data_IF_464477734968
#
_entry.id   IF_464477734968
#
_cell.length_a   1.000
_cell.length_b   1.000
_cell.length_c   1.000
_cell.angle_alpha   90.00
_cell.angle_beta   90.00
_cell.angle_gamma   90.00
#
_symmetry.space_group_name_H-M   'P 1'
#
loop_
_entity.id
_entity.type
_entity.pdbx_description
1 polymer ?
#
# COMPACT_ATOMS: atom_id res chain seq x y z
N UNK A 1 -3.22 -40.41 28.42
CA UNK A 1 -2.34 -39.58 29.38
C UNK A 1 -1.32 -38.84 28.18
N UNK A 2 -1.65 -38.16 28.08
CA UNK A 2 -0.83 -37.01 27.06
C UNK A 2 -1.83 -35.81 26.37
N UNK A 3 -2.36 -34.89 27.23
CA UNK A 3 -2.66 -33.85 25.75
C UNK A 3 -2.41 -32.45 26.61
N UNK A 4 -0.86 -32.85 26.21
CA UNK A 4 -0.07 -30.91 26.93
C UNK A 4 1.36 -31.13 25.60
N UNK A 5 0.81 -31.14 24.18
CA UNK A 5 2.21 -30.86 23.25
C UNK A 5 1.06 -29.91 22.25
N UNK A 6 0.43 -28.98 22.22
CA UNK A 6 -0.26 -28.00 21.31
C UNK A 6 -0.64 -27.07 21.55
N UNK A 7 0.63 -26.15 22.33
CA UNK A 7 0.59 -24.53 22.15
C UNK A 7 2.07 -24.49 21.94
N UNK A 8 2.20 -24.74 20.98
CA UNK A 8 3.48 -23.52 20.31
C UNK A 8 2.45 -22.59 19.80
N UNK A 9 2.94 -20.95 20.26
CA UNK A 9 2.23 -20.34 20.10
C UNK A 9 2.92 -19.92 18.33
N UNK A 10 2.33 -19.59 17.22
CA UNK A 10 2.72 -18.81 16.49
C UNK A 10 3.57 -17.69 16.67
N UNK A 11 5.04 -17.31 15.81
CA UNK A 11 6.14 -16.46 16.16
C UNK A 11 5.20 -14.86 15.96
N UNK A 12 4.87 -14.67 16.75
CA UNK A 12 4.06 -13.49 16.46
C UNK A 12 4.99 -11.98 16.55
N UNK A 13 5.77 -12.00 16.88
CA UNK A 13 6.97 -10.99 17.15
C UNK A 13 7.57 -10.91 15.54
N UNK A 14 8.25 -12.34 15.15
CA UNK A 14 8.70 -12.08 13.70
C UNK A 14 8.10 -11.77 12.48
N UNK A 15 6.32 -12.10 13.00
CA UNK A 15 5.81 -11.94 11.59
C UNK A 15 5.39 -9.92 12.09
N UNK A 16 5.41 -9.90 12.83
CA UNK A 16 4.84 -8.18 13.24
C UNK A 16 6.22 -7.28 12.49
N UNK A 17 7.32 -8.08 12.97
CA UNK A 17 8.25 -7.29 12.31
C UNK A 17 8.93 -7.48 11.33
N UNK A 18 7.89 -8.17 10.19
CA UNK A 18 8.12 -7.94 8.62
C UNK A 18 7.48 -7.02 8.34
N UNK A 19 5.73 -6.77 9.05
CA UNK A 19 4.76 -5.69 8.64
C UNK A 19 5.63 -4.24 9.19
N UNK A 20 5.64 -4.21 10.07
CA UNK A 20 6.46 -3.10 10.69
C UNK A 20 7.40 -2.74 9.82
N UNK A 21 8.24 -3.37 9.82
CA UNK A 21 9.53 -2.86 8.87
C UNK A 21 9.17 -2.50 7.03
N UNK A 22 8.21 -2.92 6.30
CA UNK A 22 7.82 -2.78 5.48
C UNK A 22 6.82 -1.75 5.50
N UNK A 23 5.84 -1.86 6.13
CA UNK A 23 5.21 -0.56 5.95
C UNK A 23 5.76 0.69 6.35
N UNK A 24 6.78 0.78 7.67
CA UNK A 24 7.90 1.85 7.42
C UNK A 24 8.17 2.44 6.47
N UNK A 25 8.61 1.59 5.66
CA UNK A 25 9.39 1.95 4.22
C UNK A 25 8.03 2.49 3.36
N UNK A 26 6.83 2.62 3.39
CA UNK A 26 6.15 2.85 2.53
C UNK A 26 5.56 4.25 3.49
N UNK A 27 5.83 4.46 4.53
CA UNK A 27 5.74 5.98 5.48
C UNK A 27 7.09 6.38 5.19
N UNK A 28 8.06 6.42 4.58
CA UNK A 28 8.98 7.23 4.10
C UNK A 28 8.53 7.40 2.91
N UNK A 29 8.43 6.17 1.74
CA UNK A 29 8.24 6.89 1.10
C UNK A 29 6.80 7.29 -0.06
N UNK A 30 5.75 7.31 0.16
CA UNK A 30 4.86 7.64 -0.04
C UNK A 30 4.52 9.78 -0.04
N UNK A 31 4.68 9.95 1.31
CA UNK A 31 4.85 10.99 1.94
C UNK A 31 6.18 11.64 0.91
N UNK A 32 7.10 11.07 0.97
CA UNK A 32 8.49 12.24 0.77
C UNK A 32 9.48 11.82 -0.19
N UNK A 33 8.98 10.94 -1.24
CA UNK A 33 9.99 10.11 -2.09
C UNK A 33 9.40 10.99 -2.93
N UNK A 34 8.38 12.27 -4.14
CA UNK A 34 7.99 13.23 -4.65
C UNK A 34 8.80 14.28 -4.44
N UNK A 35 8.61 15.01 -2.80
CA UNK A 35 9.90 16.34 -2.62
C UNK A 35 10.94 15.87 -2.76
N UNK A 36 12.01 14.15 -2.38
CA UNK A 36 13.14 14.26 -2.84
C UNK A 36 13.48 13.76 -4.35
N UNK A 37 12.10 13.90 -5.39
CA UNK A 37 12.27 13.59 -6.93
C UNK A 37 12.67 15.34 -7.08
N UNK A 38 11.40 15.93 -6.28
CA UNK A 38 11.78 17.53 -6.58
C UNK A 38 12.61 18.10 -6.40
N UNK A 39 13.13 17.80 -5.29
CA UNK A 39 14.33 18.59 -4.51
C UNK A 39 15.87 18.12 -5.96
N UNK A 40 15.90 16.93 -6.48
CA UNK A 40 16.37 16.97 -7.74
C UNK A 40 16.43 17.23 -8.83
N UNK A 41 15.50 18.53 -8.66
CA UNK A 41 15.77 19.51 -9.97
C UNK A 41 14.34 18.74 -11.07
N UNK A 42 13.47 18.01 -10.72
CA UNK A 42 12.98 16.85 -12.05
C UNK A 42 11.60 17.71 -11.94
N UNK A 43 11.37 17.94 -12.78
CA UNK A 43 9.48 19.00 -13.26
C UNK A 43 8.57 17.89 -13.13
N UNK A 44 7.37 18.32 -12.71
CA UNK A 44 5.92 17.59 -12.58
C UNK A 44 5.82 16.87 -13.08
N UNK A 45 5.87 16.14 -14.57
CA UNK A 45 5.66 15.46 -15.41
C UNK A 45 6.47 14.30 -14.93
N UNK A 46 8.04 14.67 -14.77
CA UNK A 46 8.79 13.51 -14.18
C UNK A 46 8.75 12.71 -13.54
N UNK A 47 8.25 13.81 -12.12
CA UNK A 47 7.75 12.82 -10.82
C UNK A 47 6.68 12.07 -11.40
N UNK A 48 5.12 12.37 -11.94
CA UNK A 48 4.50 11.64 -12.06
C UNK A 48 4.76 10.33 -12.76
N UNK A 49 5.58 10.12 -13.79
CA UNK A 49 6.27 9.49 -14.58
C UNK A 49 7.02 7.99 -13.55
N UNK A 50 7.76 8.93 -12.57
CA UNK A 50 8.33 8.16 -12.18
C UNK A 50 7.87 7.46 -10.78
N UNK A 51 6.31 8.09 -9.75
CA UNK A 51 5.28 7.92 -9.05
C UNK A 51 4.58 6.74 -9.61
N UNK A 52 4.45 6.75 -11.05
CA UNK A 52 3.49 5.55 -11.75
C UNK A 52 4.21 4.53 -12.06
N UNK A 53 5.27 4.66 -12.04
CA UNK A 53 6.11 3.06 -11.98
C UNK A 53 5.75 2.00 -10.51
N UNK A 54 5.46 2.37 -9.60
CA UNK A 54 5.08 1.80 -8.07
C UNK A 54 3.64 1.36 -8.26
N UNK A 55 2.66 1.65 -9.25
CA UNK A 55 1.95 1.15 -10.24
C UNK A 55 1.50 0.31 -10.99
N UNK A 56 2.41 0.67 -11.49
CA UNK A 56 2.48 0.16 -12.81
C UNK A 56 3.03 -1.43 -12.75
N UNK A 57 4.35 -1.02 -11.70
CA UNK A 57 5.25 -2.55 -10.87
C UNK A 57 4.05 -3.37 -10.45
N UNK A 58 3.10 -2.88 -9.31
CA UNK A 58 2.19 -3.60 -8.95
C UNK A 58 1.33 -4.56 -10.08
N UNK A 59 1.05 -4.28 -10.66
CA UNK A 59 -0.01 -4.64 -12.14
C UNK A 59 0.65 -6.18 -11.97
N UNK A 60 2.18 -6.63 -12.41
CA UNK A 60 2.85 -7.42 -13.21
C UNK A 60 3.75 -8.02 -11.44
N UNK A 61 4.36 -7.61 -10.47
CA UNK A 61 5.29 -7.99 -10.12
C UNK A 61 4.68 -9.07 -9.22
N UNK A 62 3.91 -9.09 -8.65
CA UNK A 62 3.45 -9.85 -7.40
C UNK A 62 2.91 -11.39 -8.10
N UNK A 63 2.18 -11.09 -9.22
CA UNK A 63 1.82 -12.66 -9.98
C UNK A 63 3.00 -13.16 -10.59
N UNK A 64 4.04 -12.75 -10.90
CA UNK A 64 5.36 -13.15 -11.63
C UNK A 64 6.16 -13.68 -10.56
N UNK A 65 5.82 -13.06 -9.77
CA UNK A 65 6.87 -13.35 -8.35
C UNK A 65 6.69 -14.65 -7.37
N UNK A 66 5.24 -14.83 -7.39
CA UNK A 66 4.47 -15.57 -6.75
C UNK A 66 4.10 -16.91 -7.80
N UNK A 67 4.39 -16.76 -8.76
CA UNK A 67 4.18 -18.05 -9.43
C UNK A 67 5.91 -18.39 -9.84
N UNK A 68 6.92 -17.63 -9.90
CA UNK A 68 8.21 -18.30 -9.60
C UNK A 68 8.33 -19.17 -8.22
N UNK A 69 7.76 -18.28 -7.40
CA UNK A 69 8.52 -18.62 -5.80
C UNK A 69 7.68 -20.12 -5.58
N UNK A 70 6.15 -20.29 -6.54
CA UNK A 70 5.75 -21.70 -6.29
C UNK A 70 5.87 -22.66 -7.26
N UNK A 71 7.12 -22.67 -8.02
CA UNK A 71 7.65 -23.99 -8.94
C UNK A 71 9.13 -23.53 -8.27
N UNK A 72 9.47 -22.91 -7.13
CA UNK A 72 10.56 -23.63 -6.57
C UNK A 72 10.50 -24.25 -5.44
N UNK A 73 12.08 -25.22 -5.40
CA UNK A 73 11.70 -26.25 -4.39
C UNK A 73 12.01 -25.47 -2.62
N UNK A 74 12.39 -24.32 -2.76
CA UNK A 74 12.67 -23.30 -2.34
C UNK A 74 11.96 -22.00 -1.97
N UNK A 75 10.24 -22.11 -2.00
CA UNK A 75 9.68 -21.02 -1.82
C UNK A 75 10.61 -19.86 -1.18
N UNK A 76 10.67 -19.83 -0.08
CA UNK A 76 11.38 -18.47 1.34
C UNK A 76 12.42 -17.89 0.08
N UNK A 77 13.57 -18.53 -0.30
CA UNK A 77 14.07 -17.94 -0.92
C UNK A 77 14.10 -16.92 -2.04
N UNK A 78 12.93 -16.81 -2.40
CA UNK A 78 12.34 -15.80 -3.52
C UNK A 78 11.72 -14.62 -2.84
N UNK A 79 11.40 -15.03 -1.46
CA UNK A 79 11.16 -13.48 -0.44
C UNK A 79 12.35 -12.87 -0.40
N UNK A 80 13.58 -13.72 0.44
CA UNK A 80 14.48 -13.42 1.17
C UNK A 80 15.49 -12.11 -0.54
N UNK A 81 15.29 -12.98 -1.61
CA UNK A 81 16.09 -12.04 -2.71
C UNK A 81 14.90 -11.04 -3.80
N UNK A 82 14.11 -11.02 -2.98
CA UNK A 82 13.05 -9.69 -3.51
C UNK A 82 13.53 -8.77 -2.20
N UNK A 83 13.72 -9.07 -1.58
CA UNK A 83 13.58 -8.16 -0.55
C UNK A 83 15.29 -8.04 -0.52
N UNK A 84 16.65 -8.47 -0.58
CA UNK A 84 17.88 -8.05 -1.20
C UNK A 84 17.92 -7.70 -2.15
N UNK A 85 16.70 -7.39 -3.69
CA UNK A 85 16.84 -6.87 -4.65
C UNK A 85 16.10 -5.54 -4.50
N UNK A 86 15.38 -5.34 -3.41
CA UNK A 86 14.65 -4.23 -3.32
C UNK A 86 15.96 -3.18 -2.84
N UNK A 87 16.99 -3.67 -1.42
CA UNK A 87 17.48 -2.88 -1.14
C UNK A 87 18.48 -2.38 -1.77
N UNK A 88 19.27 -3.81 -2.57
CA UNK A 88 20.33 -3.44 -3.42
C UNK A 88 19.82 -2.27 -4.77
N UNK A 89 18.97 -2.14 -5.26
CA UNK A 89 18.33 -1.59 -6.25
C UNK A 89 17.83 -0.19 -5.60
N UNK A 90 17.48 0.01 -4.43
CA UNK A 90 17.20 1.30 -3.56
C UNK A 90 18.44 1.82 -3.18
N UNK A 91 19.61 1.03 -2.98
CA UNK A 91 21.26 2.14 -2.77
C UNK A 91 21.50 2.36 -3.44
N UNK A 92 21.28 2.10 -4.86
CA UNK A 92 21.55 2.77 -6.11
C UNK A 92 20.82 4.59 -6.59
N UNK A 93 20.13 5.09 -5.31
CA UNK A 93 19.50 6.18 -5.34
C UNK A 93 20.59 6.89 -4.45
N UNK A 94 21.43 6.59 -3.92
CA UNK A 94 22.69 7.41 -3.36
C UNK A 94 23.80 7.51 -4.23
N UNK A 95 23.83 7.25 -5.51
CA UNK A 95 25.03 7.24 -6.52
C UNK A 95 23.45 8.86 -7.43
N UNK A 96 24.77 9.53 -8.38
CA UNK A 96 24.51 10.90 -8.90
C UNK A 96 23.80 10.20 -10.09
N UNK A 97 21.96 9.66 -10.32
CA UNK A 97 21.77 9.56 -10.98
C UNK A 97 21.01 10.38 -12.21
N UNK A 98 21.52 10.27 -13.18
CA UNK A 98 20.26 11.20 -14.42
C UNK A 98 19.12 10.46 -14.42
N UNK A 99 18.19 10.96 -15.18
CA UNK A 99 16.88 10.85 -15.22
C UNK A 99 16.73 9.12 -15.63
N UNK A 100 17.06 8.85 -16.91
CA UNK A 100 16.93 7.18 -17.17
C UNK A 100 17.45 6.48 -16.16
N UNK A 101 18.42 6.97 -15.52
CA UNK A 101 18.95 5.81 -13.86
C UNK A 101 18.34 5.99 -13.22
N UNK A 102 17.45 6.69 -12.96
CA UNK A 102 16.34 7.17 -11.59
C UNK A 102 15.15 6.37 -12.60
N UNK A 103 14.67 6.22 -13.69
CA UNK A 103 13.65 5.55 -13.89
C UNK A 103 13.75 4.19 -14.07
N UNK A 104 15.34 3.71 -14.27
CA UNK A 104 15.42 2.02 -14.50
C UNK A 104 15.51 1.24 -12.70
N UNK A 105 16.09 2.22 -12.22
CA UNK A 105 16.66 2.10 -10.30
C UNK A 105 15.28 2.28 -9.66
N UNK A 106 14.15 3.20 -10.05
CA UNK A 106 13.06 3.04 -9.42
C UNK A 106 12.23 2.15 -9.87
N UNK A 107 12.37 1.61 -11.14
CA UNK A 107 11.56 0.49 -11.92
C UNK A 107 12.09 -0.55 -11.19
N UNK A 108 13.24 -1.15 -11.22
CA UNK A 108 13.64 -2.06 -10.35
C UNK A 108 13.42 -1.99 -8.54
N UNK A 109 13.70 -1.34 -7.86
CA UNK A 109 12.85 -0.99 -6.98
C UNK A 109 11.69 -1.59 -6.50
N UNK A 110 10.74 -0.58 -7.55
CA UNK A 110 9.38 -0.83 -6.88
C UNK A 110 8.90 -2.09 -7.61
N UNK A 111 9.47 -2.94 -8.51
CA UNK A 111 9.07 -4.27 -9.05
C UNK A 111 9.85 -5.42 -8.46
N UNK A 112 10.76 -4.85 -7.00
CA UNK A 112 11.37 -6.09 -5.93
C UNK A 112 10.42 -5.67 -4.76
N UNK A 113 9.96 -4.32 -4.45
CA UNK A 113 9.51 -4.28 -3.34
C UNK A 113 7.72 -4.49 -3.00
N UNK A 114 7.22 -4.23 -4.73
CA UNK A 114 6.06 -4.75 -5.10
C UNK A 114 5.78 -6.33 -4.75
N UNK A 115 6.58 -6.81 -5.03
CA UNK A 115 6.57 -8.59 -5.19
C UNK A 115 6.92 -9.23 -3.92
N UNK A 116 7.09 -8.78 -3.05
CA UNK A 116 7.55 -9.68 -1.60
C UNK A 116 6.21 -9.56 -0.86
N UNK A 117 5.62 -8.61 -0.70
CA UNK A 117 4.06 -8.67 0.26
C UNK A 117 3.64 -9.69 -0.10
N UNK A 118 2.78 -9.93 -0.84
CA UNK A 118 2.14 -11.25 -1.23
C UNK A 118 2.41 -12.50 -1.28
N UNK A 119 3.92 -12.53 -1.09
CA UNK A 119 4.75 -14.32 -0.61
C UNK A 119 4.56 -13.71 0.92
N UNK A 120 4.67 -12.71 1.91
CA UNK A 120 5.01 -12.87 3.12
C UNK A 120 3.51 -12.62 3.93
N UNK A 121 2.50 -12.50 2.65
CA UNK A 121 0.84 -12.89 3.90
C UNK A 121 0.66 -14.27 3.37
N UNK A 122 0.91 -14.66 2.62
CA UNK A 122 0.69 -16.39 2.82
C UNK A 122 1.73 -17.34 3.42
N UNK A 123 2.99 -16.25 3.69
CA UNK A 123 3.70 -17.27 5.11
C UNK A 123 3.00 -17.05 6.45
N UNK A 124 2.52 -15.54 6.49
CA UNK A 124 1.89 -15.59 7.80
C UNK A 124 0.98 -16.40 7.87
N UNK A 125 -0.17 -16.31 6.59
CA UNK A 125 -1.58 -17.41 6.81
C UNK A 125 -1.04 -18.91 7.27
N UNK A 126 0.05 -19.32 6.57
CA UNK A 126 0.68 -20.56 6.77
C UNK A 126 0.98 -20.70 8.50
N UNK A 127 1.00 -19.89 8.96
CA UNK A 127 1.10 -19.73 10.65
C UNK A 127 0.38 -19.77 11.41
N UNK A 128 -0.64 -19.18 10.60
CA UNK A 128 -1.98 -18.86 11.74
C UNK A 128 -3.43 -19.88 11.19
N UNK A 129 -3.25 -20.69 10.48
CA UNK A 129 -3.78 -22.06 9.41
C UNK A 129 -5.32 -21.32 10.28
N UNK A 130 -5.82 -21.90 11.26
CA UNK A 130 -6.87 -21.96 11.75
C UNK A 130 -7.67 -20.71 13.25
N UNK A 131 -6.02 -19.96 13.43
CA UNK A 131 -6.03 -18.96 14.03
C UNK A 131 -6.13 -17.42 12.84
N UNK A 132 -7.21 -17.26 11.75
CA UNK A 132 -6.88 -16.30 10.70
C UNK A 132 -7.71 -15.12 11.70
N UNK A 133 -8.83 -14.88 12.72
CA UNK A 133 -8.94 -14.08 13.21
C UNK A 133 -7.55 -13.58 14.24
N UNK A 134 -6.45 -13.95 14.22
CA UNK A 134 -5.48 -13.12 14.89
C UNK A 134 -4.65 -12.29 13.62
N UNK A 135 -5.05 -12.67 12.63
CA UNK A 135 -4.24 -11.75 11.32
C UNK A 135 -4.47 -10.15 11.89
N UNK A 136 -5.40 -9.61 12.09
CA UNK A 136 -5.59 -8.46 12.16
C UNK A 136 -4.21 -7.89 13.48
N UNK A 137 -4.13 -9.41 14.58
CA UNK A 137 -3.13 -8.26 15.44
C UNK A 137 -1.46 -8.12 15.07
N UNK A 138 -0.96 -9.17 14.16
CA UNK A 138 -0.01 -9.07 13.10
C UNK A 138 -0.25 -7.71 12.30
N UNK A 139 -1.07 -7.71 11.25
CA UNK A 139 -1.02 -6.56 10.14
C UNK A 139 -1.34 -5.40 10.69
N UNK A 140 -1.73 -5.30 12.11
CA UNK A 140 -1.94 -3.72 13.01
C UNK A 140 -0.55 -3.09 12.72
N UNK A 141 0.76 -3.97 12.99
CA UNK A 141 2.13 -3.24 13.50
C UNK A 141 2.75 -2.65 12.23
N UNK A 142 1.98 -3.03 10.94
CA UNK A 142 2.14 -2.27 9.44
C UNK A 142 1.76 -1.02 9.96
N UNK A 143 0.79 -0.66 10.23
CA UNK A 143 0.25 0.72 10.71
C UNK A 143 0.96 1.65 11.24
N UNK A 144 1.38 0.82 12.75
CA UNK A 144 2.43 1.46 13.46
C UNK A 144 3.52 1.66 13.17
N UNK A 145 4.14 0.87 12.03
CA UNK A 145 5.60 0.70 11.36
C UNK A 145 5.20 1.90 10.18
N UNK A 146 4.30 2.17 9.72
CA UNK A 146 3.92 3.68 8.95
C UNK A 146 3.99 5.06 9.83
N UNK A 147 3.24 4.92 10.91
CA UNK A 147 2.94 5.93 11.51
C UNK A 147 4.41 6.47 12.04
N UNK A 148 5.23 5.71 12.64
CA UNK A 148 5.72 5.91 13.50
C UNK A 148 7.27 6.43 12.35
N UNK A 149 7.67 6.03 11.32
CA UNK A 149 8.46 6.31 10.21
C UNK A 149 7.86 7.61 9.63
N UNK A 150 6.93 7.74 9.42
CA UNK A 150 6.37 9.25 8.81
C UNK A 150 6.56 10.44 9.56
N UNK A 151 5.81 10.19 10.93
CA UNK A 151 6.55 11.48 11.52
C UNK A 151 7.80 11.26 12.03
N UNK A 152 8.64 10.46 12.30
CA UNK A 152 10.24 10.97 12.24
C UNK A 152 10.94 11.09 11.72
N UNK A 153 10.53 10.90 10.13
CA UNK A 153 11.12 11.50 9.41
C UNK A 153 10.66 12.68 8.51
N UNK A 154 9.60 12.94 8.81
CA UNK A 154 9.15 14.28 8.36
C UNK A 154 9.88 15.12 9.02
N UNK A 155 10.21 14.54 11.12
CA UNK A 155 10.64 15.86 11.65
C UNK A 155 12.36 15.73 11.11
N UNK A 156 12.48 14.53 10.54
CA UNK A 156 14.02 14.56 10.93
C UNK A 156 14.30 15.42 9.34
N UNK A 157 13.59 15.35 8.26
CA UNK A 157 13.98 15.52 6.94
C UNK A 157 13.63 16.89 7.10
N UNK A 158 13.21 17.94 7.74
CA UNK A 158 13.05 19.18 7.88
C UNK A 158 13.93 20.05 7.52
N UNK A 159 13.83 21.01 6.40
CA UNK A 159 15.34 21.53 6.03
C UNK A 159 16.05 22.28 7.33
N UNK A 160 15.45 22.65 8.62
CA UNK A 160 16.09 22.96 9.34
C UNK A 160 17.46 21.84 10.42
N UNK A 161 17.14 20.87 9.64
CA UNK A 161 17.72 19.58 9.92
C UNK A 161 18.86 18.63 9.11
N UNK A 162 18.06 17.82 8.82
CA UNK A 162 18.93 17.20 7.61
C UNK A 162 18.22 17.62 6.20
N UNK A 163 17.21 17.84 5.89
CA UNK A 163 17.05 18.20 4.33
C UNK A 163 16.50 16.76 4.38
N UNK A 164 15.03 16.98 2.97
CA UNK A 164 15.17 16.27 1.80
C UNK A 164 15.94 14.96 1.08
N UNK A 165 17.07 15.89 0.41
CA UNK A 165 17.80 15.40 0.62
C UNK A 165 18.90 13.70 1.12
N UNK A 166 18.59 13.80 2.77
CA UNK A 166 19.12 12.92 3.45
C UNK A 166 18.12 11.95 3.63
N UNK A 167 16.88 11.88 2.36
CA UNK A 167 15.88 11.19 2.59
C UNK A 167 16.02 9.24 2.10
N UNK A 168 17.00 9.07 0.87
CA UNK A 168 17.17 7.86 0.79
C UNK A 168 18.64 7.22 1.74
N UNK A 169 19.16 7.94 2.47
CA UNK A 169 20.42 7.37 3.51
C UNK A 169 19.17 6.79 4.66
N UNK A 170 18.30 7.45 4.96
CA UNK A 170 17.37 7.10 5.76
C UNK A 170 16.60 5.53 5.77
N UNK A 171 16.16 6.21 4.74
CA UNK A 171 15.55 4.83 3.86
C UNK A 171 15.86 3.83 3.91
N UNK A 172 17.24 3.56 3.43
CA UNK A 172 18.27 2.27 3.21
C UNK A 172 18.47 1.25 4.69
N UNK A 173 18.47 1.92 6.03
CA UNK A 173 18.54 1.32 6.86
C UNK A 173 17.19 0.65 7.30
N UNK A 174 15.93 1.12 7.25
CA UNK A 174 14.70 0.86 7.23
C UNK A 174 14.37 -0.35 6.18
N UNK A 175 14.78 -0.57 4.84
CA UNK A 175 14.95 -1.67 3.82
C UNK A 175 15.99 -2.99 4.23
N UNK A 176 16.84 -2.31 4.87
CA UNK A 176 17.62 -3.08 5.56
C UNK A 176 17.02 -4.51 6.59
N UNK A 177 16.48 -3.67 7.18
CA UNK A 177 15.69 -3.91 7.82
C UNK A 177 14.10 -5.33 7.99
N UNK A 178 13.58 -4.59 6.74
CA UNK A 178 12.78 -5.31 6.02
C UNK A 178 13.44 -6.69 5.52
N UNK A 179 14.47 -6.63 5.13
CA UNK A 179 15.34 -7.91 4.87
C UNK A 179 15.42 -8.49 5.97
N UNK A 180 16.07 -7.83 6.65
CA UNK A 180 17.07 -8.75 8.13
C UNK A 180 15.23 -9.28 8.56
N UNK A 181 14.11 -8.61 9.00
CA UNK A 181 13.06 -9.56 9.27
C UNK A 181 12.79 -10.74 8.35
N UNK A 182 12.85 -10.32 7.32
CA UNK A 182 12.05 -11.59 5.93
C UNK A 182 13.47 -13.08 6.60
N UNK A 183 14.48 -12.63 6.82
CA UNK A 183 16.07 -13.55 7.28
C UNK A 183 15.19 -14.51 8.41
N UNK A 184 14.08 -13.76 8.94
CA UNK A 184 14.21 -14.37 10.45
C UNK A 184 13.25 -15.57 10.55
N UNK A 185 11.92 -15.08 8.97
CA UNK A 185 10.42 -15.90 9.18
C UNK A 185 10.91 -16.87 7.82
N UNK A 186 9.97 -17.96 8.05
CA UNK A 186 9.87 -19.09 7.49
C UNK A 186 8.75 -19.54 7.13
N UNK A 187 7.86 -20.42 6.00
CA UNK A 187 6.89 -20.77 6.04
C UNK A 187 6.69 -22.04 7.83
N UNK A 188 5.23 -22.35 7.71
CA UNK A 188 4.73 -23.16 8.93
C UNK A 188 4.68 -24.50 8.11
N UNK A 189 4.14 -24.27 6.77
CA UNK A 189 3.72 -25.81 5.95
C UNK A 189 4.40 -25.32 4.32
N UNK A 190 5.20 -26.04 3.56
CA UNK A 190 5.31 -25.42 2.37
C UNK A 190 3.68 -25.29 1.64
N UNK A 191 3.61 -24.11 0.92
CA UNK A 191 2.42 -23.87 0.13
C UNK A 191 2.01 -25.15 -0.66
N UNK A 192 0.34 -25.16 -0.40
CA UNK A 192 0.10 -26.27 -1.67
C UNK A 192 -0.25 -25.23 -2.94
N UNK A 193 0.74 -25.98 -4.13
CA UNK A 193 0.44 -25.58 -5.34
C UNK A 193 -0.93 -25.95 -6.27
N UNK A 194 -2.03 -25.45 -5.55
CA UNK A 194 -2.99 -25.53 -6.00
C UNK A 194 -3.85 -24.55 -7.39
N UNK A 195 -3.10 -24.62 -8.51
CA UNK A 195 -3.97 -23.94 -9.74
C UNK A 195 -5.26 -24.53 -9.82
N UNK A 196 -5.80 -23.22 -9.31
CA UNK A 196 -7.13 -23.07 -10.01
C UNK A 196 -7.53 -22.68 -11.07
N UNK A 197 -7.81 -23.72 -11.92
CA UNK A 197 -8.37 -23.15 -13.73
C UNK A 197 -9.16 -22.08 -13.51
N UNK A 198 -8.96 -21.26 -14.84
CA UNK A 198 -10.16 -20.22 -14.55
C UNK A 198 -11.80 -20.84 -14.84
N UNK A 199 -12.61 -20.41 -13.85
CA UNK A 199 -13.84 -21.10 -13.95
C UNK A 199 -14.58 -19.88 -15.39
N UNK A 200 -15.58 -20.50 -16.10
CA UNK A 200 -16.31 -19.93 -17.19
C UNK A 200 -17.16 -19.30 -16.46
N UNK A 201 -17.84 -19.26 -15.14
CA UNK A 201 -19.40 -18.98 -14.69
C UNK A 201 -18.11 -16.70 -14.34
N UNK A 202 -17.06 -16.87 -14.18
CA UNK A 202 -16.27 -15.52 -13.77
C UNK A 202 -16.66 -14.74 -14.66
N UNK A 203 -16.31 -14.60 -15.83
CA UNK A 203 -16.26 -14.01 -17.34
C UNK A 203 -17.99 -13.92 -17.08
N UNK A 204 -18.94 -14.36 -16.78
CA UNK A 204 -20.52 -14.06 -16.95
C UNK A 204 -20.54 -12.90 -15.90
N UNK A 205 -19.87 -13.14 -14.78
CA UNK A 205 -19.95 -12.28 -13.65
C UNK A 205 -19.61 -11.20 -13.78
N UNK A 206 -18.43 -11.08 -14.10
CA UNK A 206 -17.72 -9.88 -14.62
C UNK A 206 -18.91 -9.02 -15.54
N UNK A 207 -19.31 -9.50 -16.70
CA UNK A 207 -20.44 -8.14 -17.63
C UNK A 207 -21.36 -7.89 -17.07
N UNK A 208 -21.72 -8.98 -15.55
CA UNK A 208 -23.04 -7.92 -14.96
C UNK A 208 -22.92 -6.23 -14.92
N UNK A 209 -23.56 -5.74 -15.17
CA UNK A 209 -24.09 -4.57 -15.03
C UNK A 209 -23.83 -3.55 -13.80
N UNK A 210 -23.68 -4.42 -13.02
CA UNK A 210 -23.58 -3.85 -11.06
C UNK A 210 -22.12 -3.99 -10.97
N UNK A 211 -21.75 -5.19 -10.98
CA UNK A 211 -20.34 -5.25 -11.26
C UNK A 211 -19.14 -4.54 -12.15
N UNK A 212 -19.67 -4.20 -12.98
CA UNK A 212 -19.11 -2.75 -14.31
C UNK A 212 -18.55 -1.81 -13.29
N UNK A 213 -20.31 -1.54 -12.79
CA UNK A 213 -20.42 -0.15 -12.21
C UNK A 213 -19.33 -0.19 -11.01
N UNK A 214 -19.52 -1.21 -9.70
CA UNK A 214 -18.51 -1.57 -9.02
C UNK A 214 -16.75 -0.89 -9.51
N UNK A 215 -16.55 -2.26 -10.64
CA UNK A 215 -15.23 -1.65 -10.76
C UNK A 215 -15.05 0.14 -11.75
N UNK A 216 -15.63 0.20 -12.22
CA UNK A 216 -15.36 1.01 -12.76
C UNK A 216 -15.49 2.44 -11.51
N UNK A 217 -16.31 2.59 -10.53
CA UNK A 217 -15.97 3.51 -9.24
C UNK A 217 -15.32 3.42 -8.73
N UNK A 218 -14.64 2.12 -8.21
CA UNK A 218 -13.54 1.71 -8.20
C UNK A 218 -12.05 2.65 -8.62
N UNK A 219 -11.96 2.06 -10.03
CA UNK A 219 -11.15 2.81 -11.07
C UNK A 219 -11.31 3.95 -10.59
N UNK A 220 -12.18 4.89 -10.94
CA UNK A 220 -12.31 6.44 -11.04
C UNK A 220 -11.86 6.76 -9.19
N UNK A 221 -11.96 5.98 -8.82
CA UNK A 221 -11.49 6.22 -6.96
C UNK A 221 -10.35 6.55 -7.12
N UNK A 222 -9.34 5.30 -7.66
CA UNK A 222 -7.65 5.25 -7.38
C UNK A 222 -7.38 6.45 -8.33
N UNK A 223 -7.88 6.80 -9.57
CA UNK A 223 -7.67 7.84 -10.70
C UNK A 223 -7.53 9.20 -9.64
N UNK A 224 -8.79 9.09 -9.27
CA UNK A 224 -9.08 10.62 -8.28
C UNK A 224 -8.10 10.55 -7.24
N UNK A 225 -7.16 9.46 -6.39
CA UNK A 225 -5.80 10.08 -5.33
C UNK A 225 -4.61 9.82 -5.74
N UNK A 226 -4.58 9.63 -7.54
CA UNK A 226 -3.47 10.14 -8.19
C UNK A 226 -2.80 11.05 -7.90
N UNK A 227 -3.16 12.54 -7.82
CA UNK A 227 -2.93 13.67 -7.06
C UNK A 227 -2.14 13.66 -5.90
N UNK A 228 -3.15 12.99 -5.26
CA UNK A 228 -2.77 12.87 -3.46
C UNK A 228 -1.58 12.04 -3.37
N UNK A 229 -1.48 11.05 -3.97
CA UNK A 229 -0.33 9.98 -3.45
C UNK A 229 1.40 10.48 -4.64
N UNK A 230 0.86 11.49 -4.98
CA UNK A 230 2.20 11.95 -5.90
C UNK A 230 2.41 13.33 -5.72
N UNK A 231 1.73 14.30 -5.13
CA UNK A 231 1.79 15.54 -5.43
C UNK A 231 1.38 16.61 -4.27
N UNK A 232 0.48 15.54 -2.86
CA UNK A 232 0.31 16.15 -2.12
C UNK A 232 0.91 17.06 -0.85
N UNK A 233 2.33 16.12 -0.30
CA UNK A 233 3.61 16.68 -0.13
C UNK A 233 3.60 18.02 -0.64
N UNK A 234 3.86 17.91 -1.98
CA UNK A 234 4.71 19.16 -2.60
C UNK A 234 3.49 20.14 -2.62
N UNK A 235 2.25 19.81 -3.20
CA UNK A 235 1.36 20.84 -2.51
C UNK A 235 1.06 21.25 -0.94
N UNK A 236 1.41 20.83 -0.14
CA UNK A 236 1.50 21.36 1.03
C UNK A 236 2.52 22.10 1.36
N UNK A 237 4.27 21.64 0.53
CA UNK A 237 4.94 22.61 0.75
C UNK A 237 5.19 24.07 0.11
N UNK A 238 4.51 24.21 -1.06
CA UNK A 238 4.35 25.31 -1.77
C UNK A 238 3.50 25.94 -0.99
N UNK A 239 2.45 25.39 -0.29
CA UNK A 239 1.22 26.36 0.81
C UNK A 239 1.89 26.70 2.23
N UNK A 240 3.28 26.18 2.30
CA UNK A 240 4.45 26.85 3.78
C UNK A 240 3.79 25.91 4.90
N UNK A 241 3.21 24.51 4.44
CA UNK A 241 3.72 23.47 5.26
C UNK A 241 5.09 22.94 5.53
N UNK A 242 5.36 23.16 7.08
CA UNK A 242 6.52 22.08 7.14
C UNK A 242 6.76 20.72 7.03
N UNK A 243 7.86 19.66 6.37
CA UNK A 243 7.93 18.49 6.75
C UNK A 243 7.12 17.58 7.23
N UNK A 244 7.66 18.54 8.88
CA UNK A 244 7.19 17.45 9.97
C UNK A 244 5.36 18.35 10.04
N UNK A 245 4.81 19.09 9.79
CA UNK A 245 3.21 19.29 9.66
C UNK A 245 3.11 18.15 8.60
N UNK A 246 3.14 18.05 7.69
CA UNK A 246 3.05 17.11 6.94
C UNK A 246 3.16 15.53 7.08
N UNK A 247 3.74 15.43 7.94
CA UNK A 247 4.28 13.86 8.73
C UNK A 247 3.11 13.90 9.36
N UNK A 248 2.32 14.57 10.56
CA UNK A 248 1.65 14.73 11.22
C UNK A 248 -0.33 14.70 10.35
N UNK A 249 -0.33 15.45 9.07
CA UNK A 249 -1.08 15.43 8.94
C UNK A 249 -1.52 13.97 7.88
N UNK A 250 -0.24 13.35 7.56
CA UNK A 250 -0.56 11.40 7.27
C UNK A 250 -0.34 11.11 8.33
N UNK A 251 -0.40 11.13 9.25
CA UNK A 251 -0.34 10.29 10.53
C UNK A 251 -1.89 10.10 10.49
N UNK A 252 -2.65 11.80 11.33
CA UNK A 252 -4.29 11.37 10.98
C UNK A 252 -4.76 11.00 10.24
N UNK A 253 -4.57 11.13 8.93
CA UNK A 253 -5.11 10.14 7.97
C UNK A 253 -5.79 8.53 8.40
N UNK A 254 -3.62 8.17 8.53
CA UNK A 254 -4.04 6.71 8.66
C UNK A 254 -4.37 6.24 10.22
N UNK A 255 -4.45 7.54 11.36
CA UNK A 255 -5.20 7.00 12.58
C UNK A 255 -6.48 6.78 12.47
N UNK A 256 -7.24 7.66 11.80
CA UNK A 256 -8.47 7.61 11.32
C UNK A 256 -9.04 6.46 10.86
N UNK A 257 -8.15 5.51 9.31
CA UNK A 257 -8.48 4.92 8.48
C UNK A 257 -8.47 3.54 9.62
N UNK A 258 -7.49 2.96 10.76
CA UNK A 258 -7.16 2.28 11.80
C UNK A 258 -8.92 2.58 12.84
N UNK A 259 -9.19 3.30 13.05
CA UNK A 259 -10.71 3.52 13.79
C UNK A 259 -11.70 3.06 12.86
N UNK A 260 -11.70 3.70 11.41
CA UNK A 260 -12.95 3.01 10.81
C UNK A 260 -12.71 1.13 10.22
N UNK A 261 -11.42 1.20 10.68
CA UNK A 261 -11.21 -0.64 10.94
C UNK A 261 -12.03 -1.56 11.66
N UNK A 262 -11.74 -1.06 12.69
CA UNK A 262 -12.21 -1.05 14.03
C UNK A 262 -14.01 -1.38 14.37
N UNK A 263 -14.22 -0.08 13.71
CA UNK A 263 -15.49 0.51 13.48
C UNK A 263 -16.09 -0.81 12.85
N UNK A 264 -15.76 -1.34 11.37
CA UNK A 264 -16.19 -1.80 10.09
C UNK A 264 -17.33 -2.58 10.49
N UNK A 265 -17.44 -3.72 11.68
CA UNK A 265 -18.24 -4.95 11.96
C UNK A 265 -19.76 -3.78 12.50
N UNK A 266 -19.30 -3.10 13.50
CA UNK A 266 -20.36 -2.02 13.67
C UNK A 266 -21.26 -1.12 12.68
N UNK A 267 -20.28 -0.17 11.43
CA UNK A 267 -20.83 0.00 10.55
C UNK A 267 -21.71 -1.00 9.37
N UNK A 268 -21.23 -2.14 8.95
CA UNK A 268 -21.32 -3.06 8.59
C UNK A 268 -23.04 -4.20 8.89
N UNK A 269 -23.29 -3.93 10.09
CA UNK A 269 -24.40 -4.36 10.96
C UNK A 269 -25.59 -3.37 10.38
N UNK A 270 -25.21 -2.19 10.27
CA UNK A 270 -26.51 -1.09 9.83
C UNK A 270 -26.44 -0.75 8.43
N UNK A 271 -25.46 -0.86 7.87
CA UNK A 271 -25.47 -0.76 6.54
C UNK A 271 -25.14 -0.89 5.48
N UNK A 272 -25.79 -1.81 4.47
CA UNK A 272 -25.24 -2.46 3.30
C UNK A 272 -24.05 -1.78 2.30
N UNK A 273 -22.96 -2.58 2.06
CA UNK A 273 -22.00 -2.70 1.58
C UNK A 273 -21.60 -1.46 0.53
N UNK A 274 -23.31 -1.80 -0.31
CA UNK A 274 -22.96 -0.34 -1.47
C UNK A 274 -23.05 0.67 -1.02
N UNK A 275 -24.44 0.93 -0.09
CA UNK A 275 -24.25 2.63 0.66
C UNK A 275 -23.54 3.26 1.41
N UNK A 276 -22.38 2.18 1.96
CA UNK A 276 -20.87 2.40 3.05
C UNK A 276 -20.28 3.04 1.87
N UNK A 277 -19.94 2.41 0.07
CA UNK A 277 -19.53 2.76 -1.31
C UNK A 277 -19.94 4.08 -1.72
N UNK A 278 -20.94 4.09 -1.82
CA UNK A 278 -22.13 5.58 -2.29
C UNK A 278 -21.42 6.86 -1.39
N UNK A 279 -21.43 6.47 0.26
CA UNK A 279 -21.35 7.10 1.07
C UNK A 279 -19.63 7.52 0.85
N UNK A 280 -18.63 6.80 0.78
CA UNK A 280 -17.41 6.58 0.69
C UNK A 280 -16.78 8.02 0.02
N UNK A 281 -17.37 7.35 -1.86
CA UNK A 281 -17.24 8.16 -2.99
C UNK A 281 -17.61 9.87 -2.65
N UNK A 282 -18.46 10.01 -2.18
CA UNK A 282 -19.36 11.92 -1.79
C UNK A 282 -18.30 12.35 -0.99
N UNK A 283 -17.98 11.08 0.03
CA UNK A 283 -16.81 11.79 1.07
C UNK A 283 -15.65 12.25 0.64
N UNK A 284 -14.92 11.32 -0.42
CA UNK A 284 -13.87 11.69 -1.71
C UNK A 284 -14.01 12.78 -2.30
N UNK A 285 -15.40 13.33 -2.79
CA UNK A 285 -15.34 14.24 -3.26
C UNK A 285 -15.38 15.56 -2.49
N UNK A 286 -16.30 15.88 -1.33
CA UNK A 286 -16.14 16.53 -0.37
C UNK A 286 -14.49 16.74 0.17
N UNK A 287 -13.93 15.84 0.16
CA UNK A 287 -12.14 16.01 0.51
C UNK A 287 -11.18 16.74 -0.26
N UNK A 288 -11.62 16.12 -1.58
CA UNK A 288 -10.83 17.03 -2.76
C UNK A 288 -11.43 18.08 -2.49
N UNK A 289 -12.60 18.89 -2.66
CA UNK A 289 -12.79 20.18 -2.57
C UNK A 289 -12.02 21.06 -1.54
N UNK A 290 -12.51 20.30 -0.04
CA UNK A 290 -11.46 20.88 0.83
C UNK A 290 -10.48 21.36 0.71
N UNK A 291 -9.31 20.35 0.01
CA UNK A 291 -7.86 20.33 -0.28
C UNK A 291 -7.54 21.48 -0.93
N UNK A 292 -8.33 21.74 -2.01
CA UNK A 292 -8.28 22.28 -3.18
C UNK A 292 -8.98 23.80 -2.82
N UNK A 293 -9.64 23.96 -2.11
CA UNK A 293 -10.47 24.68 -1.91
C UNK A 293 -9.62 26.51 -0.96
N UNK A 294 -9.13 25.38 0.69
CA UNK A 294 -8.59 25.92 1.63
C UNK A 294 -7.60 25.18 1.53
N UNK A 295 -6.16 25.19 1.26
CA UNK A 295 -5.13 24.31 1.46
C UNK A 295 -4.21 25.43 2.71
N UNK A 296 -4.63 26.46 2.94
CA UNK A 296 -3.89 27.38 4.24
C UNK A 296 -4.70 27.21 5.18
N UNK A 297 -6.27 26.22 5.14
CA UNK A 297 -6.25 26.18 6.53
C UNK A 297 -6.10 24.93 7.07
N UNK A 298 -5.04 25.01 7.97
CA UNK A 298 -4.88 23.61 8.61
C UNK A 298 -5.97 22.58 9.42
N UNK A 299 -7.17 23.66 10.20
CA UNK A 299 -7.98 23.10 10.94
C UNK A 299 -8.98 22.07 9.63
N UNK A 300 -9.48 22.83 8.44
CA UNK A 300 -9.76 21.99 7.24
C UNK A 300 -8.84 21.21 6.51
N UNK A 301 -7.80 21.33 6.64
CA UNK A 301 -6.42 20.56 6.25
C UNK A 301 -6.82 18.67 6.97
N UNK A 302 -6.60 19.33 8.54
CA UNK A 302 -6.74 18.38 9.19
C UNK A 302 -8.55 17.50 9.35
N UNK A 303 -9.46 17.97 8.90
CA UNK A 303 -10.81 17.31 8.59
C UNK A 303 -10.63 16.64 7.50
N UNK A 304 -10.07 17.07 6.31
CA UNK A 304 -9.60 16.61 5.21
C UNK A 304 -8.82 15.19 5.34
N UNK A 305 -8.01 15.07 6.41
CA UNK A 305 -7.00 14.20 6.59
C UNK A 305 -7.67 13.02 7.41
N UNK A 306 -8.79 13.72 8.45
CA UNK A 306 -9.59 12.50 9.06
C UNK A 306 -10.77 12.07 7.86
N UNK A 307 -11.36 12.87 6.90
CA UNK A 307 -12.22 12.00 5.82
C UNK A 307 -11.58 11.35 5.03
N UNK A 308 -10.10 10.75 5.10
CA UNK A 308 -9.41 9.71 4.24
C UNK A 308 -9.79 8.80 5.01
N UNK A 309 -10.06 8.51 6.11
CA UNK A 309 -10.52 7.17 6.84
C UNK A 309 -11.81 6.59 5.88
N UNK A 310 -12.69 7.57 5.43
CA UNK A 310 -13.65 7.08 4.94
C UNK A 310 -13.47 6.98 2.98
N UNK A 311 -12.87 7.71 2.89
CA UNK A 311 -12.79 7.40 1.46
C UNK A 311 -11.93 6.49 1.22
N UNK A 312 -10.70 6.01 1.96
CA UNK A 312 -9.66 4.70 1.74
C UNK A 312 -10.52 3.88 2.48
N UNK A 313 -10.67 3.59 3.76
CA UNK A 313 -11.15 2.55 4.63
C UNK A 313 -11.95 2.31 4.96
N UNK A 314 -13.19 2.70 4.50
CA UNK A 314 -14.53 2.36 4.51
C UNK A 314 -14.71 1.97 3.37
N UNK A 315 -14.32 2.91 2.46
CA UNK A 315 -14.47 2.27 0.62
C UNK A 315 -13.23 1.00 1.03
N UNK A 316 -12.54 0.94 0.85
CA UNK A 316 -11.73 -0.44 0.98
C UNK A 316 -12.44 -2.31 1.59
N UNK A 317 -12.95 -1.90 2.70
CA UNK A 317 -13.92 -2.26 3.79
C UNK A 317 -15.60 -2.80 2.95
N UNK A 318 -15.80 -2.23 2.28
CA UNK A 318 -17.20 -2.22 1.72
C UNK A 318 -16.73 -2.66 0.29
N UNK A 319 -15.52 -2.70 -0.27
CA UNK A 319 -15.38 -3.09 -1.37
C UNK A 319 -14.68 -4.37 -1.84
N UNK A 320 -14.39 -4.69 -0.70
CA UNK A 320 -14.14 -6.61 -0.13
C UNK A 320 -15.50 -7.22 0.30
N UNK A 321 -16.09 -6.58 0.63
CA UNK A 321 -17.33 -7.07 1.31
C UNK A 321 -18.16 -7.40 -0.34
N UNK A 322 -18.44 -6.38 -1.25
CA UNK A 322 -19.14 -6.60 -2.57
C UNK A 322 -18.03 -7.49 -3.27
N UNK A 323 -16.90 -7.68 -3.39
CA UNK A 323 -15.98 -8.51 -4.19
C UNK A 323 -16.77 -10.34 -3.74
N UNK A 324 -16.64 -10.48 -2.38
CA UNK A 324 -17.20 -11.24 -1.87
C UNK A 324 -18.66 -11.96 -2.05
N UNK A 325 -19.65 -10.67 -2.28
CA UNK A 325 -21.20 -11.15 -2.85
C UNK A 325 -20.84 -11.24 -4.55
N UNK A 326 -20.09 -10.42 -5.02
CA UNK A 326 -19.68 -10.39 -6.28
C UNK A 326 -19.75 -11.99 -7.18
N UNK A 327 -18.25 -12.47 -6.46
CA UNK A 327 -17.47 -13.41 -6.47
C UNK A 327 -17.37 -14.26 -5.53
N UNK A 328 -18.19 -15.02 -5.53
CA UNK A 328 -18.23 -16.07 -4.06
C UNK A 328 -17.57 -17.39 -4.23
N UNK A 329 -16.87 -17.83 -3.00
CA UNK A 329 -16.49 -19.28 -3.33
C UNK A 329 -14.74 -19.34 -3.95
N UNK A 330 -14.23 -19.76 -4.67
CA UNK A 330 -13.25 -20.50 -5.28
C UNK A 330 -13.04 -18.69 -6.32
N UNK A 331 -14.54 -17.94 -7.16
CA UNK A 331 -14.15 -16.88 -7.72
C UNK A 331 -13.34 -15.48 -7.28
N UNK A 332 -13.69 -15.75 -5.66
CA UNK A 332 -12.96 -14.35 -5.03
C UNK A 332 -12.07 -13.76 -4.89
N UNK A 333 -10.56 -14.78 -5.46
CA UNK A 333 -9.48 -14.63 -5.42
C UNK A 333 -8.54 -14.16 -7.01
N UNK A 334 -10.05 -14.81 -8.22
CA UNK A 334 -10.10 -14.26 -9.44
C UNK A 334 -10.53 -12.43 -9.10
N UNK A 335 -11.54 -12.36 -8.66
CA UNK A 335 -12.86 -11.21 -7.85
C UNK A 335 -11.45 -9.92 -7.78
N UNK A 336 -10.43 -10.11 -6.35
CA UNK A 336 -9.89 -9.50 -6.15
C UNK A 336 -8.35 -9.51 -7.16
N UNK A 337 -8.31 -10.30 -7.25
CA UNK A 337 -7.20 -10.08 -8.57
C UNK A 337 -7.29 -9.01 -9.61
N UNK A 338 -8.44 -8.94 -10.40
CA UNK A 338 -8.77 -8.23 -11.45
C UNK A 338 -9.23 -6.62 -10.50
N UNK A 339 -9.43 -6.59 -9.02
CA UNK A 339 -9.64 -5.24 -8.35
C UNK A 339 -8.10 -4.71 -8.03
N UNK A 340 -7.47 -5.26 -7.96
CA UNK A 340 -6.17 -4.81 -7.52
C UNK A 340 -5.07 -4.57 -9.20
N UNK A 341 -5.65 -5.59 -9.88
CA UNK A 341 -4.57 -4.82 -11.19
C UNK A 341 -4.99 -3.82 -11.53
N UNK A 342 -6.77 -3.81 -11.89
CA UNK A 342 -7.50 -2.85 -12.85
C UNK A 342 -7.55 -1.35 -12.23
N UNK A 343 -8.65 -1.30 -11.00
CA UNK A 343 -8.85 0.20 -10.34
C UNK A 343 -7.44 0.08 -9.79
N UNK A 344 -6.95 -0.60 -8.62
CA UNK A 344 -5.65 -0.16 -7.94
C UNK A 344 -4.05 -0.13 -9.18
N UNK A 345 -4.02 -0.79 -9.96
CA UNK A 345 -3.02 -0.61 -10.74
C UNK A 345 -3.16 0.35 -12.11
N UNK A 346 -3.97 -0.04 -12.71
CA UNK A 346 -4.09 0.89 -14.10
C UNK A 346 -4.44 2.42 -13.54
N UNK A 347 -5.72 2.09 -12.66
CA UNK A 347 -6.11 3.54 -12.47
C UNK A 347 -5.15 4.50 -11.40
N UNK A 348 -4.29 3.48 -10.55
CA UNK A 348 -2.63 4.30 -9.82
C UNK A 348 -2.04 4.74 -10.95
N UNK A 349 -1.59 4.04 -12.11
CA UNK A 349 -0.99 4.63 -13.10
C UNK A 349 -1.63 5.95 -14.56
N UNK A 350 -2.67 5.79 -14.10
CA UNK A 350 -3.78 6.92 -14.81
C UNK A 350 -3.48 8.09 -13.85
N UNK A 351 -3.90 7.78 -12.92
CA UNK A 351 -3.98 8.84 -11.71
C UNK A 351 -2.90 9.38 -11.44
N UNK A 352 -2.11 8.97 -11.22
CA UNK A 352 -0.35 9.37 -11.34
C UNK A 352 0.17 10.32 -12.25
N UNK A 353 0.11 9.74 -13.63
CA UNK A 353 0.21 10.49 -15.08
C UNK A 353 -0.71 11.63 -15.10
N UNK A 354 -1.79 11.71 -14.90
CA UNK A 354 -2.88 12.66 -15.25
C UNK A 354 -2.73 14.01 -14.15
N UNK A 355 -1.99 13.22 -13.10
CA UNK A 355 -2.06 14.47 -12.06
C UNK A 355 -0.52 15.36 -12.45
N UNK A 356 0.56 15.15 -13.39
CA UNK A 356 1.64 15.46 -14.12
C UNK A 356 1.45 16.14 -14.96
N UNK A 357 0.09 16.39 -15.80
CA UNK A 357 -0.48 16.97 -17.12
C UNK A 357 -1.33 18.34 -16.11
N UNK A 358 -1.92 17.88 -15.59
CA UNK A 358 -2.69 19.36 -14.78
C UNK A 358 -1.76 20.47 -14.02
#
# INVERSE_FOLDING_TARGET
>A
MNAATGMSGYPAARLSSFYFFYYAVLGAFTPYWSLYLESRGLGVTAISVLMSLWYATRIVSPSLWTTLAARSPQPIRWLHLGCALAVGSFALFLLPLNYVGLFVVMTAFCFAYNAVMPQFESITMSHLAARSDRYGLIRVWGSIGFIVVVASFGWLIDARRLGIGALPWLMLPVLAAVLGSALINRYAHDPDASRTAADEGFRARLRQPHVIAFFVAAFLTQVSFGPFYTFFSIYLSEHGYSTATQGVLWTVGVLAEIAVFFLSSRIFRRWDAARVLMFALLSASVRWLMTALFPDNTPLMVLAQLTHALNFGAFFAAAMQLLVRFFPGRLNGHGQGVFYGLPSGVGGVCGALLAGQL
#
